data_IF_373654442350
#
_entry.id   IF_373654442350
#
_cell.length_a   1.000
_cell.length_b   1.000
_cell.length_c   1.000
_cell.angle_alpha   90.00
_cell.angle_beta   90.00
_cell.angle_gamma   90.00
#
_symmetry.space_group_name_H-M   'P 1'
#
loop_
_entity.id
_entity.type
_entity.pdbx_description
1 polymer ?
#
# COMPACT_ATOMS: atom_id res chain seq x y z
N UNK A 1 113.77 78.95 16.19
CA UNK A 1 112.83 78.35 14.43
C UNK A 1 113.31 77.05 14.57
N UNK A 2 112.85 75.90 14.55
CA UNK A 2 111.26 75.42 14.28
C UNK A 2 111.42 73.70 13.80
N UNK A 3 111.35 73.00 14.57
CA UNK A 3 111.88 71.50 13.96
C UNK A 3 110.37 71.02 13.72
N UNK A 4 109.24 72.06 13.49
CA UNK A 4 107.85 71.59 14.13
C UNK A 4 107.03 71.26 12.60
N UNK A 5 107.60 71.79 11.35
CA UNK A 5 106.72 71.54 9.81
C UNK A 5 107.43 70.26 9.50
N UNK A 6 108.07 69.41 9.77
CA UNK A 6 108.03 68.17 9.54
C UNK A 6 106.94 66.86 9.81
N UNK A 7 106.62 67.17 11.17
CA UNK A 7 105.76 65.89 11.82
C UNK A 7 104.19 66.47 10.85
N UNK A 8 103.42 67.46 10.61
CA UNK A 8 102.77 67.46 9.99
C UNK A 8 101.69 66.85 8.32
N UNK A 9 102.86 67.38 7.82
CA UNK A 9 102.81 66.53 5.98
C UNK A 9 103.13 64.94 6.02
N UNK A 10 103.26 64.18 6.73
CA UNK A 10 103.59 63.04 6.96
C UNK A 10 102.45 62.17 7.93
N UNK A 11 101.43 62.99 8.90
CA UNK A 11 100.64 62.53 9.58
C UNK A 11 99.42 62.69 8.52
N UNK A 12 99.02 64.36 7.84
CA UNK A 12 97.94 64.00 6.02
C UNK A 12 98.31 63.10 5.21
N UNK A 13 99.80 63.07 5.18
CA UNK A 13 99.73 62.08 3.52
C UNK A 13 99.04 60.53 4.40
N UNK A 14 99.47 60.09 6.04
CA UNK A 14 99.15 59.00 6.42
C UNK A 14 97.63 58.88 6.25
N UNK A 15 97.00 59.52 7.18
CA UNK A 15 95.56 59.64 7.24
C UNK A 15 94.60 59.70 5.66
N UNK A 16 95.50 60.34 4.14
CA UNK A 16 95.11 60.54 3.28
C UNK A 16 95.32 59.17 2.50
N UNK A 17 96.35 58.70 2.88
CA UNK A 17 96.63 56.94 2.41
C UNK A 17 95.61 56.43 2.76
N UNK A 18 95.35 55.93 4.61
CA UNK A 18 94.50 55.41 4.79
C UNK A 18 93.03 55.26 4.40
N UNK A 19 92.74 56.79 4.41
CA UNK A 19 91.51 56.95 3.87
C UNK A 19 90.89 56.53 2.23
N UNK A 20 92.17 56.71 1.44
CA UNK A 20 92.30 56.04 0.11
C UNK A 20 92.49 54.15 0.11
N UNK A 21 93.12 53.53 1.06
CA UNK A 21 92.96 52.33 1.38
C UNK A 21 91.62 51.94 2.00
N UNK A 22 91.29 52.73 2.94
CA UNK A 22 89.80 52.21 3.77
C UNK A 22 88.76 52.70 2.82
N UNK A 23 88.65 53.37 1.39
CA UNK A 23 87.60 53.53 0.74
C UNK A 23 88.12 52.59 -0.54
N UNK A 24 89.41 52.66 -1.30
CA UNK A 24 89.76 51.52 -2.37
C UNK A 24 89.61 49.89 -1.87
N UNK A 25 89.03 49.55 -0.68
CA UNK A 25 89.10 48.12 -0.09
C UNK A 25 88.04 47.73 -0.97
N UNK A 26 87.78 46.52 -1.58
CA UNK A 26 86.98 45.95 -2.31
C UNK A 26 85.87 45.25 -1.50
N UNK A 27 84.93 45.73 -1.37
CA UNK A 27 83.62 45.41 -0.29
C UNK A 27 83.40 43.38 -0.83
N UNK A 28 83.54 43.10 0.25
CA UNK A 28 83.54 41.37 -0.23
C UNK A 28 82.08 40.68 -0.33
N UNK A 29 81.28 40.03 -1.06
CA UNK A 29 80.27 39.76 -1.23
C UNK A 29 79.83 38.42 0.11
N UNK A 30 79.27 38.82 0.88
CA UNK A 30 78.83 37.66 1.82
C UNK A 30 77.27 36.99 1.78
N UNK A 31 77.31 35.56 1.31
CA UNK A 31 76.05 34.97 1.33
C UNK A 31 75.54 34.61 2.55
N UNK A 32 74.60 35.33 2.94
CA UNK A 32 73.30 35.09 3.55
C UNK A 32 72.04 34.15 3.68
N UNK A 33 70.99 33.60 3.70
CA UNK A 33 70.31 32.20 4.16
C UNK A 33 69.02 33.36 4.10
N UNK A 34 68.01 33.62 3.73
CA UNK A 34 66.93 34.41 4.04
C UNK A 34 65.71 33.45 3.41
N UNK A 35 64.88 33.76 4.11
CA UNK A 35 63.63 32.61 4.10
C UNK A 35 62.72 33.93 3.41
N UNK A 36 62.53 33.66 1.83
CA UNK A 36 61.51 34.13 1.48
C UNK A 36 60.32 33.95 0.96
N UNK A 37 59.16 34.62 1.08
CA UNK A 37 57.96 33.95 1.19
C UNK A 37 57.54 33.79 0.00
N UNK A 38 56.79 32.58 -0.84
CA UNK A 38 56.51 32.61 -1.90
C UNK A 38 54.92 31.80 -2.12
N UNK A 39 53.90 32.22 -2.65
CA UNK A 39 53.06 31.69 -2.90
C UNK A 39 52.87 30.48 -3.92
N UNK A 40 52.11 29.26 -3.10
CA UNK A 40 52.43 28.42 -3.88
C UNK A 40 50.90 28.07 -4.05
N UNK A 41 50.52 27.33 -5.24
CA UNK A 41 49.00 26.70 -5.39
C UNK A 41 48.62 25.51 -4.76
N UNK A 42 47.80 25.18 -3.49
CA UNK A 42 48.05 23.61 -4.13
C UNK A 42 46.47 23.29 -3.77
N UNK A 43 45.95 22.07 -4.63
CA UNK A 43 44.75 21.12 -5.12
C UNK A 43 44.65 20.96 -3.92
N UNK A 44 43.20 20.64 -3.07
CA UNK A 44 42.64 19.96 -1.85
C UNK A 44 41.18 19.70 -2.48
N UNK A 45 40.67 18.29 -1.98
CA UNK A 45 38.93 18.28 -2.72
C UNK A 45 38.45 18.32 -1.39
N UNK A 46 37.48 19.10 -1.74
CA UNK A 46 36.27 19.79 -0.58
C UNK A 46 34.85 18.19 -1.13
N UNK A 47 34.43 17.67 0.15
CA UNK A 47 33.20 17.09 -0.28
C UNK A 47 32.08 18.23 -0.11
N UNK A 48 31.36 18.00 -1.22
CA UNK A 48 30.08 19.01 -1.48
C UNK A 48 28.99 18.06 -1.62
N UNK A 49 27.64 18.26 -0.93
CA UNK A 49 26.58 17.80 -1.26
C UNK A 49 25.80 18.10 -2.38
N UNK A 50 25.25 17.38 -3.29
CA UNK A 50 24.31 17.55 -3.87
C UNK A 50 23.43 16.67 -3.78
N UNK A 51 22.15 17.12 -4.49
CA UNK A 51 20.94 16.28 -4.37
C UNK A 51 20.59 15.61 -5.65
N UNK A 52 20.79 14.41 -5.70
CA UNK A 52 19.91 13.65 -6.92
C UNK A 52 18.62 12.93 -6.50
N UNK A 53 17.80 12.70 -7.79
CA UNK A 53 16.19 12.04 -7.76
C UNK A 53 16.80 10.55 -8.29
N UNK A 54 16.44 9.23 -6.87
CA UNK A 54 16.83 8.13 -7.51
C UNK A 54 15.20 7.87 -7.65
N UNK A 55 14.79 6.99 -8.11
CA UNK A 55 13.58 6.27 -8.80
C UNK A 55 13.75 4.60 -7.42
N UNK A 56 12.29 4.84 -6.70
CA UNK A 56 11.85 3.59 -6.30
C UNK A 56 10.47 3.07 -6.37
N UNK A 57 10.81 1.67 -5.99
CA UNK A 57 9.45 1.21 -6.58
C UNK A 57 8.57 0.59 -5.16
N UNK A 58 7.59 1.15 -5.00
CA UNK A 58 6.43 0.91 -3.85
C UNK A 58 4.90 0.44 -4.89
N UNK A 59 3.97 -0.28 -3.21
CA UNK A 59 3.05 -0.75 -3.94
C UNK A 59 1.95 0.12 -3.10
N UNK A 60 0.77 0.42 -4.17
CA UNK A 60 -0.48 1.01 -3.70
C UNK A 60 -1.65 0.59 -3.74
N UNK A 61 -1.74 0.76 -2.68
CA UNK A 61 -3.55 -0.61 -2.75
C UNK A 61 -4.10 0.72 -3.65
N UNK A 62 -5.41 -0.25 -4.29
CA UNK A 62 -5.97 0.65 -5.11
C UNK A 62 -7.76 -0.50 -5.20
N UNK A 63 -8.94 0.12 -5.66
CA UNK A 63 -10.07 -0.50 -5.35
C UNK A 63 -10.30 -1.03 -6.81
N UNK A 64 -10.89 -2.01 -6.85
CA UNK A 64 -11.69 -3.23 -8.20
C UNK A 64 -13.02 -3.68 -7.55
N UNK A 65 -13.96 -3.50 -8.51
CA UNK A 65 -14.87 -3.89 -8.04
C UNK A 65 -15.21 -5.28 -9.10
N UNK A 66 -14.89 -6.42 -8.51
CA UNK A 66 -15.24 -7.78 -9.04
C UNK A 66 -16.25 -8.17 -9.56
N UNK A 67 -16.86 -9.42 -10.62
CA UNK A 67 -18.04 -9.89 -10.10
C UNK A 67 -18.02 -11.30 -9.59
N UNK A 68 -18.88 -11.21 -8.52
CA UNK A 68 -19.16 -12.38 -7.80
C UNK A 68 -20.45 -13.17 -7.77
N UNK A 69 -20.64 -14.21 -7.96
CA UNK A 69 -21.99 -15.41 -7.28
C UNK A 69 -22.04 -15.80 -5.96
N UNK A 70 -23.66 -15.14 -5.53
CA UNK A 70 -24.04 -15.28 -4.44
C UNK A 70 -25.51 -16.04 -4.35
N UNK A 71 -25.47 -17.29 -3.33
CA UNK A 71 -26.66 -17.47 -3.44
C UNK A 71 -27.58 -16.39 -2.43
N UNK A 72 -28.85 -15.91 -3.04
CA UNK A 72 -30.17 -15.44 -2.31
C UNK A 72 -31.00 -16.55 -1.52
N UNK A 73 -31.21 -16.43 -0.58
CA UNK A 73 -32.38 -16.98 0.08
C UNK A 73 -33.64 -16.44 0.28
N UNK A 74 -34.98 -17.06 -0.17
CA UNK A 74 -36.42 -16.26 0.46
C UNK A 74 -37.25 -17.61 0.89
N UNK A 75 -37.56 -16.85 1.75
CA UNK A 75 -39.17 -17.67 2.42
C UNK A 75 -40.56 -16.84 1.93
N UNK A 76 -41.76 -17.20 1.50
CA UNK A 76 -43.27 -17.16 1.57
C UNK A 76 -43.94 -18.05 2.07
N UNK A 77 -44.70 -17.49 3.11
CA UNK A 77 -46.16 -18.10 3.76
C UNK A 77 -46.91 -18.13 2.36
N UNK A 78 -47.75 -19.41 2.22
CA UNK A 78 -48.93 -19.76 1.52
C UNK A 78 -50.01 -20.05 2.14
N UNK A 79 -49.67 -20.96 3.02
CA UNK A 79 -51.00 -20.91 3.54
C UNK A 79 -50.61 -20.31 5.76
N UNK A 80 -51.34 -20.20 6.63
CA UNK A 80 -51.43 -20.15 7.91
C UNK A 80 -52.79 -19.94 8.21
N UNK A 81 -53.82 -20.72 8.30
CA UNK A 81 -55.00 -20.30 8.28
C UNK A 81 -55.68 -21.55 8.95
N UNK A 82 -57.16 -21.44 8.90
CA UNK A 82 -57.99 -22.57 9.68
C UNK A 82 -59.00 -22.88 8.34
N UNK A 83 -59.58 -24.07 8.10
CA UNK A 83 -60.09 -23.98 7.16
C UNK A 83 -61.45 -25.20 7.36
N UNK A 84 -62.69 -24.78 7.40
CA UNK A 84 -64.32 -25.62 7.46
C UNK A 84 -64.79 -26.54 5.78
N UNK A 85 -64.55 -27.92 6.73
CA UNK A 85 -64.50 -28.79 5.26
C UNK A 85 -65.51 -29.63 5.29
N UNK A 86 -66.52 -29.63 4.74
CA UNK A 86 -68.21 -30.14 4.99
C UNK A 86 -68.27 -31.80 4.79
N UNK A 87 -68.77 -32.37 5.55
CA UNK A 87 -68.97 -33.97 5.28
C UNK A 87 -68.99 -34.38 4.11
N UNK A 88 -68.28 -35.62 3.60
CA UNK A 88 -68.34 -35.94 2.43
C UNK A 88 -67.71 -35.10 1.08
N UNK A 89 -67.31 -33.84 1.71
CA UNK A 89 -66.62 -33.02 0.21
C UNK A 89 -65.00 -32.73 0.63
N UNK A 90 -64.46 -32.22 -0.53
CA UNK A 90 -63.43 -32.06 -0.83
C UNK A 90 -63.26 -29.96 -0.48
N UNK A 91 -62.45 -29.18 0.00
CA UNK A 91 -61.96 -27.91 -0.45
C UNK A 91 -60.61 -28.01 -1.19
N UNK A 92 -60.39 -27.79 -2.39
CA UNK A 92 -59.14 -27.49 -3.13
C UNK A 92 -58.68 -25.88 -2.79
N UNK A 93 -57.19 -25.69 -1.98
CA UNK A 93 -57.09 -24.27 -1.99
C UNK A 93 -55.81 -24.37 -3.12
N UNK A 94 -55.95 -23.46 -4.23
CA UNK A 94 -55.12 -23.34 -5.44
C UNK A 94 -53.96 -22.01 -4.69
N UNK A 95 -52.63 -22.17 -4.77
CA UNK A 95 -52.09 -21.30 -4.82
C UNK A 95 -51.11 -21.74 -5.75
N UNK A 96 -50.35 -20.03 -6.59
CA UNK A 96 -49.34 -20.11 -7.60
C UNK A 96 -47.88 -19.89 -7.00
N UNK A 97 -47.28 -21.05 -7.41
CA UNK A 97 -45.78 -21.44 -7.06
C UNK A 97 -45.14 -20.81 -8.20
N UNK A 98 -43.83 -19.70 -8.24
CA UNK A 98 -42.84 -19.98 -9.16
C UNK A 98 -41.51 -20.39 -8.97
N UNK A 99 -40.95 -21.13 -9.63
CA UNK A 99 -39.61 -21.73 -9.54
C UNK A 99 -38.86 -20.21 -9.55
N UNK A 100 -37.46 -20.99 -8.76
CA UNK A 100 -36.62 -20.32 -8.78
C UNK A 100 -35.57 -22.01 -8.58
N UNK A 101 -34.02 -21.20 -8.56
CA UNK A 101 -33.22 -22.47 -8.45
C UNK A 101 -33.43 -23.26 -7.50
N UNK A 102 -33.84 -23.52 -6.49
CA UNK A 102 -34.46 -24.87 -5.54
C UNK A 102 -35.53 -24.31 -4.74
N UNK A 103 -36.76 -24.47 -5.17
CA UNK A 103 -37.76 -24.23 -4.23
C UNK A 103 -37.93 -25.47 -3.52
N UNK A 104 -38.53 -25.02 -2.37
CA UNK A 104 -38.66 -26.23 -1.47
C UNK A 104 -40.30 -26.02 -0.24
N UNK A 105 -41.39 -26.47 -0.69
CA UNK A 105 -42.60 -26.77 -0.07
C UNK A 105 -42.77 -27.05 1.14
N UNK A 106 -43.43 -26.88 2.41
CA UNK A 106 -43.05 -27.72 4.09
C UNK A 106 -44.11 -27.11 4.34
N UNK A 107 -44.70 -27.37 5.41
CA UNK A 107 -46.02 -27.19 5.98
C UNK A 107 -46.11 -28.44 7.39
N UNK A 108 -48.11 -28.26 7.74
CA UNK A 108 -48.60 -28.99 8.53
C UNK A 108 -49.51 -28.97 8.48
N UNK A 109 -50.15 -30.41 8.37
CA UNK A 109 -51.92 -30.05 8.41
C UNK A 109 -52.41 -30.46 10.23
N UNK A 110 -52.86 -30.19 10.35
CA UNK A 110 -54.03 -30.38 11.88
C UNK A 110 -55.45 -30.26 11.65
N UNK A 111 -55.65 -31.50 12.14
CA UNK A 111 -57.85 -31.60 12.62
C UNK A 111 -57.79 -31.33 13.38
N UNK A 112 -58.67 -30.41 14.27
CA UNK A 112 -58.86 -30.05 15.69
C UNK A 112 -59.89 -30.41 16.01
N UNK A 113 -60.80 -30.75 15.31
CA UNK A 113 -61.74 -31.56 16.07
C UNK A 113 -62.05 -33.46 16.50
N UNK A 114 -61.07 -33.66 17.01
CA UNK A 114 -60.53 -35.45 17.25
C UNK A 114 -61.09 -36.35 15.62
N UNK A 115 -60.80 -35.63 14.79
CA UNK A 115 -60.87 -36.93 13.64
C UNK A 115 -59.70 -37.12 13.23
N UNK A 116 -59.81 -36.83 11.56
CA UNK A 116 -59.03 -37.07 10.76
C UNK A 116 -59.14 -36.35 9.61
N UNK A 117 -58.08 -36.15 8.80
CA UNK A 117 -58.53 -35.44 7.49
C UNK A 117 -57.25 -35.97 6.26
N UNK A 118 -57.74 -36.16 4.86
CA UNK A 118 -56.95 -36.69 4.27
C UNK A 118 -55.94 -35.21 3.41
N UNK A 119 -54.95 -35.10 3.02
CA UNK A 119 -54.47 -34.09 2.29
C UNK A 119 -53.74 -34.16 0.99
N UNK A 120 -54.40 -33.79 -0.15
CA UNK A 120 -53.62 -34.35 -1.25
C UNK A 120 -52.70 -32.66 -1.88
N UNK A 121 -51.87 -32.54 -2.24
CA UNK A 121 -50.75 -31.63 -2.85
C UNK A 121 -50.74 -32.06 -4.35
N UNK A 122 -51.31 -31.40 -5.40
CA UNK A 122 -51.36 -32.10 -6.95
C UNK A 122 -50.77 -30.77 -7.75
N UNK A 123 -50.28 -30.30 -8.64
CA UNK A 123 -50.43 -29.60 -9.57
C UNK A 123 -51.66 -29.20 -10.61
N UNK A 124 -51.19 -28.41 -11.32
CA UNK A 124 -52.71 -27.71 -12.34
C UNK A 124 -52.93 -29.23 -13.12
N UNK A 125 -51.91 -29.73 -13.51
CA UNK A 125 -52.48 -31.00 -14.11
C UNK A 125 -52.94 -31.95 -13.78
N UNK A 126 -52.08 -32.57 -12.61
CA UNK A 126 -53.07 -33.40 -11.62
C UNK A 126 -54.27 -33.25 -11.33
N UNK A 127 -54.31 -31.77 -10.90
CA UNK A 127 -55.62 -31.50 -10.38
C UNK A 127 -57.00 -31.65 -10.89
N UNK A 128 -56.79 -31.31 -12.48
CA UNK A 128 -57.54 -31.49 -13.57
C UNK A 128 -58.10 -32.60 -14.14
N UNK A 129 -57.06 -33.86 -13.58
CA UNK A 129 -56.74 -35.74 -13.57
C UNK A 129 -58.12 -35.96 -12.48
N UNK A 130 -57.80 -35.44 -11.65
CA UNK A 130 -58.15 -35.72 -9.99
C UNK A 130 -59.81 -35.70 -10.12
N UNK A 131 -60.17 -34.22 -10.55
CA UNK A 131 -61.28 -33.64 -10.97
C UNK A 131 -62.34 -34.51 -12.13
N UNK A 132 -61.41 -35.07 -13.48
CA UNK A 132 -61.98 -35.60 -14.36
C UNK A 132 -62.06 -37.36 -14.01
N UNK A 133 -61.95 -37.82 -12.53
CA UNK A 133 -61.85 -39.03 -12.29
C UNK A 133 -60.63 -39.79 -13.18
N UNK A 134 -59.46 -38.93 -13.45
CA UNK A 134 -58.37 -39.86 -14.19
C UNK A 134 -57.82 -40.65 -13.03
N UNK A 135 -56.94 -41.00 -13.69
CA UNK A 135 -55.24 -41.42 -12.77
C UNK A 135 -54.45 -40.06 -12.77
N UNK A 136 -53.78 -39.83 -11.91
CA UNK A 136 -53.58 -39.00 -11.35
C UNK A 136 -52.44 -39.26 -10.37
N UNK A 137 -51.04 -38.42 -10.03
CA UNK A 137 -49.93 -38.61 -8.86
C UNK A 137 -49.88 -37.55 -7.98
N UNK A 138 -50.37 -37.50 -6.97
CA UNK A 138 -49.79 -36.79 -5.69
C UNK A 138 -48.28 -36.56 -5.47
N UNK A 139 -47.94 -34.90 -5.37
CA UNK A 139 -46.75 -34.70 -4.31
C UNK A 139 -47.14 -35.17 -3.12
N UNK A 140 -47.98 -34.73 -2.44
CA UNK A 140 -47.97 -35.35 -1.12
C UNK A 140 -49.54 -36.24 -1.08
N UNK A 141 -49.45 -37.38 -0.39
CA UNK A 141 -50.63 -37.96 -0.25
C UNK A 141 -50.46 -38.33 1.87
N UNK A 142 -51.20 -37.62 2.16
CA UNK A 142 -51.48 -37.96 4.04
C UNK A 142 -53.11 -38.39 3.66
N UNK A 143 -53.38 -39.77 4.18
CA UNK A 143 -54.61 -40.03 4.51
C UNK A 143 -54.78 -40.16 5.79
N UNK A 144 -56.18 -39.93 6.30
CA UNK A 144 -56.91 -40.06 7.58
C UNK A 144 -55.51 -39.99 8.63
N UNK A 145 -54.99 -38.43 8.41
CA UNK A 145 -54.26 -38.02 9.86
C UNK A 145 -54.81 -36.77 10.62
N UNK A 146 -54.12 -36.75 11.80
CA UNK A 146 -54.94 -35.95 13.01
C UNK A 146 -53.82 -34.71 13.04
N UNK A 147 -52.69 -35.50 12.81
CA UNK A 147 -51.64 -33.33 12.35
C UNK A 147 -50.69 -34.60 11.74
N UNK A 148 -49.93 -33.79 10.68
CA UNK A 148 -49.03 -34.36 10.09
C UNK A 148 -48.00 -33.31 9.86
N UNK A 149 -46.82 -33.72 9.19
CA UNK A 149 -45.59 -32.76 8.48
C UNK A 149 -45.74 -33.33 7.07
N UNK A 150 -45.83 -32.30 5.83
CA UNK A 150 -45.59 -32.66 4.99
C UNK A 150 -44.57 -31.90 4.15
N UNK A 151 -43.72 -32.26 3.04
CA UNK A 151 -43.28 -31.56 2.28
C UNK A 151 -42.90 -31.76 1.12
N UNK A 152 -42.40 -31.18 -0.47
CA UNK A 152 -42.38 -31.43 -1.70
C UNK A 152 -41.54 -30.45 -2.26
N UNK A 153 -40.83 -31.28 -3.51
CA UNK A 153 -40.23 -30.14 -4.43
C UNK A 153 -41.38 -29.54 -5.44
N UNK A 154 -41.28 -28.63 -5.65
CA UNK A 154 -42.42 -28.27 -7.10
C UNK A 154 -41.24 -28.56 -8.10
N UNK A 155 -41.91 -28.77 -9.07
CA UNK A 155 -40.88 -29.28 -10.53
C UNK A 155 -41.26 -28.51 -11.49
N UNK A 156 -42.14 -27.56 -11.98
CA UNK A 156 -42.72 -26.37 -12.80
C UNK A 156 -43.77 -25.37 -11.92
N UNK A 157 -43.52 -24.18 -12.34
CA UNK A 157 -44.36 -23.29 -12.48
C UNK A 157 -45.79 -23.11 -12.50
N UNK A 158 -46.76 -23.45 -11.67
CA UNK A 158 -47.68 -23.73 -11.78
C UNK A 158 -48.71 -23.21 -10.39
N UNK A 159 -50.10 -23.35 -11.15
CA UNK A 159 -51.19 -23.71 -9.58
C UNK A 159 -50.81 -25.13 -8.95
N UNK A 160 -50.38 -25.13 -7.73
CA UNK A 160 -50.68 -26.12 -7.05
C UNK A 160 -51.98 -26.01 -6.21
N UNK A 161 -51.94 -27.06 -5.66
CA UNK A 161 -54.09 -27.24 -5.08
C UNK A 161 -53.68 -28.10 -4.09
N UNK A 162 -53.93 -27.52 -2.66
CA UNK A 162 -54.00 -28.18 -1.54
C UNK A 162 -55.13 -28.88 -1.56
N UNK A 163 -55.80 -30.33 -1.56
CA UNK A 163 -56.77 -30.28 -1.44
C UNK A 163 -57.14 -31.44 0.15
N UNK A 164 -58.02 -30.51 1.00
CA UNK A 164 -58.35 -30.86 2.12
C UNK A 164 -59.39 -31.97 2.05
N UNK A 165 -59.69 -33.06 2.09
CA UNK A 165 -60.81 -33.98 1.97
C UNK A 165 -61.52 -34.84 3.24
N UNK A 166 -62.43 -34.67 3.52
CA UNK A 166 -63.49 -35.24 4.39
C UNK A 166 -64.42 -36.06 4.06
N UNK A 167 -64.19 -37.07 3.14
CA UNK A 167 -64.53 -38.03 2.67
C UNK A 167 -65.69 -39.14 3.68
N UNK A 168 -64.82 -39.50 4.68
CA UNK A 168 -64.99 -40.07 5.84
C UNK A 168 -66.13 -39.91 6.91
N UNK A 169 -66.36 -38.91 7.32
CA UNK A 169 -67.86 -38.11 8.15
C UNK A 169 -68.59 -37.90 7.27
N UNK A 170 -69.71 -38.22 7.85
CA UNK A 170 -71.56 -38.77 7.30
C UNK A 170 -71.81 -37.15 7.38
N UNK A 171 -71.40 -36.82 8.73
CA UNK A 171 -72.68 -35.45 9.22
C UNK A 171 -71.60 -34.62 9.60
N UNK A 172 -70.56 -34.75 10.53
CA UNK A 172 -69.81 -33.29 10.86
C UNK A 172 -68.64 -32.88 10.08
N UNK A 173 -68.72 -31.22 9.50
CA UNK A 173 -67.49 -30.63 9.33
C UNK A 173 -66.64 -31.05 10.13
N UNK A 174 -64.79 -30.82 9.41
CA UNK A 174 -64.05 -31.04 10.37
C UNK A 174 -63.37 -29.37 9.87
N UNK A 175 -62.75 -29.05 11.19
CA UNK A 175 -61.59 -27.80 10.83
C UNK A 175 -60.33 -28.16 11.02
N UNK A 176 -59.77 -27.47 10.13
CA UNK A 176 -58.93 -28.02 9.56
C UNK A 176 -57.24 -27.13 9.42
N UNK A 177 -56.43 -26.88 10.20
CA UNK A 177 -55.82 -25.78 10.51
C UNK A 177 -54.16 -25.97 9.34
N UNK A 178 -53.83 -25.13 8.61
CA UNK A 178 -53.07 -25.64 7.39
C UNK A 178 -52.01 -24.73 7.55
N UNK A 179 -50.82 -25.11 7.31
CA UNK A 179 -49.64 -23.61 7.25
C UNK A 179 -48.66 -24.62 6.05
N UNK A 180 -48.57 -23.95 5.55
CA UNK A 180 -47.33 -24.22 4.22
C UNK A 180 -46.62 -22.89 3.86
N UNK A 181 -45.49 -23.39 3.76
CA UNK A 181 -44.40 -22.30 3.70
C UNK A 181 -43.21 -22.21 2.14
N UNK A 182 -43.62 -21.73 1.43
CA UNK A 182 -42.14 -22.04 -0.02
C UNK A 182 -41.01 -21.45 0.70
N UNK A 183 -39.97 -22.08 0.33
CA UNK A 183 -38.73 -21.34 0.97
C UNK A 183 -37.63 -22.02 -0.79
N UNK A 184 -36.89 -21.30 -0.81
CA UNK A 184 -35.97 -20.82 -1.83
C UNK A 184 -34.82 -20.38 -1.83
N UNK A 185 -33.99 -21.06 -3.16
CA UNK A 185 -32.68 -19.99 -3.30
C UNK A 185 -32.29 -20.03 -4.65
N UNK A 186 -31.76 -18.64 -4.68
CA UNK A 186 -31.67 -18.96 -6.35
C UNK A 186 -30.18 -17.43 -6.17
N UNK A 187 -29.76 -18.17 -7.39
CA UNK A 187 -28.35 -17.50 -8.19
C UNK A 187 -28.21 -16.31 -8.34
N UNK A 188 -28.00 -15.13 -7.93
CA UNK A 188 -27.64 -13.84 -8.16
C UNK A 188 -26.22 -13.37 -8.44
N UNK A 189 -25.88 -12.62 -9.42
CA UNK A 189 -24.90 -11.91 -9.28
C UNK A 189 -24.55 -10.59 -9.02
N UNK A 190 -23.38 -10.29 -8.33
CA UNK A 190 -23.08 -9.55 -7.53
C UNK A 190 -21.83 -8.46 -8.13
N UNK A 191 -21.71 -6.98 -7.28
CA UNK A 191 -20.09 -6.77 -7.68
C UNK A 191 -19.60 -6.90 -6.00
N UNK A 192 -18.52 -7.27 -6.01
CA UNK A 192 -17.94 -7.06 -4.92
C UNK A 192 -16.44 -5.82 -4.67
N UNK A 193 -16.00 -5.39 -3.98
CA UNK A 193 -14.90 -4.09 -3.76
C UNK A 193 -14.05 -5.02 -3.32
N UNK A 194 -12.88 -4.96 -4.05
CA UNK A 194 -11.36 -5.64 -3.84
C UNK A 194 -10.16 -5.14 -3.74
N UNK A 195 -9.35 -4.96 -2.84
CA UNK A 195 -8.08 -4.27 -2.59
C UNK A 195 -7.28 -4.95 -3.25
N UNK A 196 -6.51 -4.54 -4.58
CA UNK A 196 -5.77 -4.78 -4.84
C UNK A 196 -4.48 -3.52 -5.18
N UNK A 197 -3.24 -4.35 -5.65
CA UNK A 197 -1.50 -3.57 -5.30
C UNK A 197 -1.14 -3.67 -6.72
N UNK A 198 -0.81 -2.23 -6.69
CA UNK A 198 0.08 -2.03 -7.86
C UNK A 198 1.54 -1.26 -7.48
N UNK A 199 1.80 -1.81 -8.43
CA UNK A 199 3.52 -1.34 -7.78
C UNK A 199 3.72 0.21 -8.94
N UNK A 200 3.99 1.21 -8.16
CA UNK A 200 4.28 2.81 -8.64
C UNK A 200 5.55 2.83 -8.55
N UNK A 201 6.66 3.55 -9.43
CA UNK A 201 7.48 4.03 -9.71
C UNK A 201 7.51 5.49 -8.74
N UNK A 202 8.09 5.94 -8.07
CA UNK A 202 8.06 7.17 -7.31
C UNK A 202 9.78 7.96 -7.42
N UNK A 203 9.95 8.81 -7.10
CA UNK A 203 11.41 9.66 -6.60
C UNK A 203 11.25 9.74 -5.49
N UNK A 204 12.59 9.85 -5.14
CA UNK A 204 13.21 10.77 -3.45
C UNK A 204 14.29 11.21 -3.87
N UNK A 205 14.16 12.44 -3.10
CA UNK A 205 15.83 13.13 -3.18
C UNK A 205 16.71 12.58 -2.36
N UNK A 206 17.75 12.26 -2.42
CA UNK A 206 18.84 11.39 -2.24
C UNK A 206 20.44 12.62 -2.06
N UNK A 207 20.67 13.03 -0.75
CA UNK A 207 21.78 13.92 -0.89
C UNK A 207 22.95 12.83 -1.16
N UNK A 208 23.92 13.21 -2.16
CA UNK A 208 25.02 12.49 -2.25
C UNK A 208 26.29 13.40 -2.25
N UNK A 209 27.17 12.96 -1.82
CA UNK A 209 28.46 14.17 -1.76
C UNK A 209 29.88 13.24 -3.13
N UNK A 210 30.40 14.51 -3.76
CA UNK A 210 31.21 14.46 -4.47
C UNK A 210 32.05 15.71 -4.23
N UNK A 211 33.66 14.62 -4.41
CA UNK A 211 34.87 15.11 -4.20
C UNK A 211 34.94 16.76 -5.56
N UNK A 212 34.84 17.53 -4.84
CA UNK A 212 35.33 19.00 -5.99
C UNK A 212 36.54 19.47 -5.46
N UNK A 213 37.53 19.67 -6.35
CA UNK A 213 38.64 19.89 -6.37
C UNK A 213 38.56 21.90 -6.28
N UNK A 214 39.59 22.65 -4.86
CA UNK A 214 39.63 23.35 -5.01
C UNK A 214 41.29 23.92 -4.74
N UNK A 215 41.50 25.00 -5.10
CA UNK A 215 42.76 25.66 -4.76
C UNK A 215 42.96 26.94 -3.70
N UNK A 216 43.48 26.80 -2.82
CA UNK A 216 44.41 27.01 -2.17
C UNK A 216 45.25 27.62 -2.12
N UNK A 217 45.73 29.71 -2.17
CA UNK A 217 47.35 29.81 -2.11
C UNK A 217 47.41 30.02 -0.81
N UNK A 218 48.62 29.10 -0.70
CA UNK A 218 49.37 28.68 0.55
C UNK A 218 50.97 29.63 0.41
N UNK A 219 51.14 29.95 1.23
CA UNK A 219 52.30 31.26 1.81
C UNK A 219 53.40 30.05 2.20
N UNK A 220 54.62 29.79 1.42
CA UNK A 220 55.33 28.71 1.66
C UNK A 220 56.66 29.73 1.63
N UNK A 221 57.15 28.70 2.17
CA UNK A 221 59.14 29.64 3.01
C UNK A 221 60.56 29.05 2.10
N UNK A 222 61.17 29.57 1.00
CA UNK A 222 61.85 29.07 0.15
C UNK A 222 63.52 29.56 0.99
N UNK A 223 64.59 28.60 1.14
CA UNK A 223 65.47 29.82 1.44
C UNK A 223 66.50 29.93 0.32
N UNK A 224 66.50 31.32 0.31
CA UNK A 224 67.31 31.59 -1.27
C UNK A 224 68.47 32.43 -0.64
N UNK A 225 69.94 32.12 -1.64
CA UNK A 225 70.80 32.77 -1.10
C UNK A 225 70.91 34.29 -1.74
N UNK A 226 71.20 35.39 -1.01
CA UNK A 226 71.50 36.81 -1.39
C UNK A 226 72.77 36.68 -0.92
N UNK A 227 73.26 37.56 -1.30
CA UNK A 227 74.64 38.33 -1.31
C UNK A 227 74.85 40.49 -0.59
N UNK A 228 75.04 40.53 0.20
CA UNK A 228 75.16 41.37 0.63
C UNK A 228 76.97 42.04 0.56
N UNK A 229 77.26 43.46 -0.05
CA UNK A 229 78.37 43.57 -0.09
C UNK A 229 78.72 44.12 1.57
N UNK A 230 79.71 43.90 2.29
CA UNK A 230 80.37 44.41 3.21
C UNK A 230 81.72 44.91 3.31
N UNK A 231 82.48 45.66 4.31
CA UNK A 231 83.75 45.89 4.27
C UNK A 231 84.46 44.86 4.84
N UNK A 232 85.53 44.63 4.07
CA UNK A 232 86.71 43.66 4.44
C UNK A 232 86.89 43.66 6.41
N UNK A 233 86.62 44.96 6.94
CA UNK A 233 86.65 44.99 8.64
C UNK A 233 85.49 44.19 9.07
N UNK A 234 84.51 44.46 8.38
CA UNK A 234 83.05 43.92 9.12
C UNK A 234 82.87 42.62 8.22
N UNK A 235 83.37 42.10 7.31
CA UNK A 235 83.62 40.58 7.52
C UNK A 235 84.93 40.16 7.93
N UNK A 236 85.46 40.65 8.63
CA UNK A 236 86.75 39.72 9.15
C UNK A 236 85.86 39.86 11.01
N UNK A 237 85.62 40.65 11.44
CA UNK A 237 84.59 40.95 12.95
C UNK A 237 83.54 39.79 12.86
N UNK A 238 82.72 39.57 11.75
CA UNK A 238 81.60 39.08 11.71
C UNK A 238 81.40 37.93 11.22
N UNK A 239 82.15 37.60 10.22
CA UNK A 239 81.74 36.07 9.67
C UNK A 239 83.14 35.34 9.01
N UNK A 240 84.30 36.21 9.48
CA UNK A 240 85.90 34.90 9.07
C UNK A 240 85.58 34.35 10.69
N UNK A 241 84.93 34.24 11.97
CA UNK A 241 85.03 33.76 13.12
C UNK A 241 84.04 32.44 13.46
N UNK A 242 83.27 32.04 12.37
CA UNK A 242 83.25 30.87 12.61
C UNK A 242 83.46 29.58 11.51
#
# INVERSE_FOLDING_TARGET
MSKSKKLAIGLGAAIAIVAIVVCGIPLQPVSYTVSVPYQDVETYYVSEPYEVQEPYETNEPYQVEEPYTYTDTGTATLFDDKYSVKAGYYLALPTYIRLHDSDFVSGTVEETTDHDITLYVLDQKNYNAYKAGQSYTPYVYLSRVSSSYFSFTPDHTDYYYFILYNGYAWITPKLVALKATNSWSESKQGYRTVTKYRTVTKYRTVTKYRDVEKQRIVTKYRQETRYKQVSLLDYWLNYASY
#
